data_IF_623360171634
#
_entry.id   IF_623360171634
#
_cell.length_a   1.000
_cell.length_b   1.000
_cell.length_c   1.000
_cell.angle_alpha   90.00
_cell.angle_beta   90.00
_cell.angle_gamma   90.00
#
_symmetry.space_group_name_H-M   'P 1'
#
loop_
_entity.id
_entity.type
_entity.pdbx_description
1 polymer ?
#
# COMPACT_ATOMS: atom_id res chain seq x y z
N UNK A 1 -22.93 11.05 1.50
CA UNK A 1 -22.08 10.01 1.40
C UNK A 1 -20.61 9.75 1.88
N UNK A 2 -20.48 9.17 3.08
CA UNK A 2 -18.88 9.47 3.19
C UNK A 2 -18.31 8.49 2.40
N UNK A 3 -17.50 8.71 1.61
CA UNK A 3 -16.71 7.46 1.05
C UNK A 3 -15.42 7.12 2.11
N UNK A 4 -16.21 6.05 2.45
CA UNK A 4 -15.24 5.23 3.65
C UNK A 4 -14.03 5.06 3.19
N UNK A 5 -12.69 6.01 3.76
CA UNK A 5 -11.43 5.79 3.29
C UNK A 5 -10.95 4.72 4.17
N UNK A 6 -10.13 4.13 3.17
CA UNK A 6 -9.71 2.81 4.19
C UNK A 6 -8.25 3.09 4.98
N UNK A 7 -8.17 3.25 6.31
CA UNK A 7 -6.96 3.74 7.31
C UNK A 7 -7.06 2.36 7.95
N UNK A 8 -6.07 2.34 8.13
CA UNK A 8 -5.41 1.25 9.36
C UNK A 8 -3.91 0.38 8.47
N UNK A 9 -3.70 -1.25 9.04
CA UNK A 9 -2.99 -1.90 8.05
C UNK A 9 -4.12 -2.48 6.76
N UNK A 10 -3.27 -2.92 5.37
CA UNK A 10 -4.55 -3.80 4.17
C UNK A 10 -2.80 -4.36 3.64
N UNK A 11 -3.57 -4.85 2.99
CA UNK A 11 -2.97 -5.18 1.37
C UNK A 11 -3.66 -4.73 0.17
N UNK A 12 -2.89 -4.07 -0.98
CA UNK A 12 -3.48 -4.61 -2.33
C UNK A 12 -2.85 -5.11 -3.21
N UNK A 13 -3.54 -5.76 -4.31
CA UNK A 13 -3.30 -6.88 -5.37
C UNK A 13 -3.41 -6.38 -6.77
N UNK A 14 -2.28 -6.77 -7.55
CA UNK A 14 -2.24 -6.78 -9.04
C UNK A 14 -3.96 -7.54 -9.11
N UNK A 15 -3.93 -7.43 -10.96
CA UNK A 15 -4.79 -8.29 -11.08
C UNK A 15 -4.74 -10.22 -10.73
N UNK A 16 -3.50 -10.38 -11.19
CA UNK A 16 -3.18 -11.56 -10.91
C UNK A 16 -3.23 -12.60 -9.76
N UNK A 17 -3.23 -11.88 -8.19
CA UNK A 17 -3.36 -12.03 -7.09
C UNK A 17 -2.20 -11.88 -6.55
N UNK A 18 -1.08 -10.86 -6.80
CA UNK A 18 0.04 -11.03 -6.62
C UNK A 18 0.05 -9.46 -5.78
N UNK A 19 0.89 -9.68 -4.65
CA UNK A 19 0.68 -8.17 -3.70
C UNK A 19 1.35 -7.32 -4.36
N UNK A 20 0.78 -6.22 -4.68
CA UNK A 20 1.06 -4.76 -5.16
C UNK A 20 2.00 -3.86 -3.67
N UNK A 21 1.07 -4.04 -2.80
CA UNK A 21 1.58 -3.05 -1.13
C UNK A 21 1.02 -3.44 -0.01
N UNK A 22 2.03 -3.95 1.03
CA UNK A 22 1.40 -4.53 2.19
C UNK A 22 2.12 -3.44 2.97
N UNK A 23 1.06 -2.49 3.80
CA UNK A 23 1.35 -1.60 4.57
C UNK A 23 0.54 -1.11 5.50
N UNK A 24 0.40 0.70 6.16
CA UNK A 24 -0.54 1.33 6.87
C UNK A 24 -1.18 2.13 5.09
N UNK A 25 -2.37 2.49 5.26
CA UNK A 25 -3.49 3.37 4.56
C UNK A 25 -3.52 4.46 5.59
N UNK A 26 -3.82 5.62 4.93
CA UNK A 26 -4.48 6.77 5.55
C UNK A 26 -5.22 7.36 4.70
N UNK A 27 -6.57 7.34 4.63
CA UNK A 27 -7.51 8.05 3.87
C UNK A 27 -7.45 7.58 2.32
N UNK A 28 -7.30 6.17 2.20
CA UNK A 28 -7.07 5.33 1.07
C UNK A 28 -5.69 5.55 0.39
N UNK A 29 -4.63 5.91 0.93
CA UNK A 29 -3.51 6.51 0.32
C UNK A 29 -2.68 5.29 0.91
N UNK A 30 -0.94 5.18 0.55
CA UNK A 30 -0.26 4.40 1.08
C UNK A 30 0.18 5.15 2.50
N UNK A 31 0.36 4.94 3.59
CA UNK A 31 1.06 5.97 4.59
C UNK A 31 2.20 4.61 5.53
N UNK A 32 2.46 5.36 6.64
CA UNK A 32 3.39 4.78 7.45
C UNK A 32 4.68 3.64 7.44
N UNK A 33 4.19 2.35 7.83
CA UNK A 33 5.31 1.85 7.20
C UNK A 33 4.62 0.79 6.08
N UNK A 34 5.22 0.45 5.06
CA UNK A 34 4.80 -0.08 4.07
C UNK A 34 5.93 -0.66 3.43
N UNK A 35 5.56 -2.06 2.39
CA UNK A 35 6.93 -2.92 1.28
C UNK A 35 6.19 -2.64 0.18
N UNK A 36 6.33 -2.03 -1.14
CA UNK A 36 5.61 -2.21 -2.28
C UNK A 36 6.72 -3.42 -3.41
N UNK A 37 5.88 -3.98 -3.95
CA UNK A 37 6.33 -5.03 -5.10
C UNK A 37 5.96 -5.09 -6.24
N UNK A 38 6.65 -5.52 -6.92
CA UNK A 38 6.59 -5.75 -8.51
C UNK A 38 5.66 -6.67 -9.01
N UNK A 39 4.98 -7.13 -10.28
CA UNK A 39 4.25 -8.02 -10.64
C UNK A 39 4.85 -9.24 -10.28
N UNK A 40 5.38 -9.54 -9.84
CA UNK A 40 6.56 -10.90 -10.06
C UNK A 40 6.95 -11.05 -8.22
N UNK A 41 5.97 -10.42 -7.99
CA UNK A 41 6.34 -10.29 -5.87
C UNK A 41 7.60 -10.13 -5.52
N UNK A 42 8.54 -9.47 -6.47
CA UNK A 42 9.70 -9.01 -5.54
C UNK A 42 9.20 -7.45 -5.39
N UNK A 43 10.18 -7.08 -3.93
CA UNK A 43 10.23 -6.21 -3.00
C UNK A 43 10.87 -4.62 -3.98
N UNK A 44 9.95 -3.91 -3.75
CA UNK A 44 10.87 -2.63 -4.76
C UNK A 44 11.16 -1.77 -3.86
N UNK A 45 10.57 -1.73 -2.55
CA UNK A 45 10.24 -0.44 -2.13
C UNK A 45 10.00 -1.11 -0.55
N UNK A 46 10.57 -0.92 0.79
CA UNK A 46 9.85 -1.13 2.19
C UNK A 46 10.69 0.08 2.69
N UNK A 47 9.67 1.11 3.45
CA UNK A 47 9.93 2.33 4.23
C UNK A 47 8.80 2.85 4.55
N UNK A 48 8.42 4.18 4.73
CA UNK A 48 7.90 5.00 4.71
C UNK A 48 7.21 5.84 4.03
N UNK A 49 5.94 6.05 3.91
CA UNK A 49 4.85 6.27 3.11
C UNK A 49 4.09 6.88 3.78
N UNK A 50 3.98 8.66 2.96
CA UNK A 50 2.69 9.33 2.91
C UNK A 50 2.34 10.25 1.95
N UNK A 51 1.17 9.58 2.65
CA UNK A 51 -0.46 9.90 1.38
C UNK A 51 0.36 9.61 -0.11
N UNK A 52 1.12 8.45 -0.05
CA UNK A 52 0.65 7.67 -1.49
C UNK A 52 2.24 7.93 -1.89
N UNK A 53 3.18 9.20 -1.56
CA UNK A 53 4.52 8.96 -2.10
C UNK A 53 5.62 7.83 -0.49
N UNK A 54 6.71 7.61 -1.88
CA UNK A 54 7.77 7.35 -0.19
C UNK A 54 8.26 8.73 0.34
N UNK A 55 8.25 8.38 1.60
CA UNK A 55 8.80 9.61 2.46
C UNK A 55 10.37 9.75 3.29
#
# INVERSE_FOLDING_TARGET
MKKGKYSGKGKTYYLDGTVEYEGEFKNGKYHGKGTLYDEDGNKIYSGRWKNGDYA
#
